data_IF_930134581812
#
_entry.id   IF_930134581812
#
_cell.length_a   1.000
_cell.length_b   1.000
_cell.length_c   1.000
_cell.angle_alpha   90.00
_cell.angle_beta   90.00
_cell.angle_gamma   90.00
#
_symmetry.space_group_name_H-M   'P 1'
#
loop_
_entity.id
_entity.type
_entity.pdbx_description
1 polymer ?
#
# COMPACT_ATOMS: atom_id res chain seq x y z
N UNK A 1 -5.07 -13.08 10.38
CA UNK A 1 -4.68 -13.54 8.42
C UNK A 1 -3.11 -13.59 8.15
N UNK A 2 -2.19 -13.88 7.19
CA UNK A 2 -1.47 -13.40 7.09
C UNK A 2 -1.86 -13.42 4.97
N UNK A 3 -1.99 -12.35 4.82
CA UNK A 3 -1.72 -11.83 3.42
C UNK A 3 -0.83 -12.88 2.55
N UNK A 4 -0.77 -13.64 1.32
CA UNK A 4 0.05 -14.58 0.59
C UNK A 4 0.18 -13.69 -0.44
N UNK A 5 1.39 -13.56 -1.00
CA UNK A 5 1.97 -13.22 -1.75
C UNK A 5 1.43 -13.04 -3.52
N UNK A 6 0.62 -13.92 -3.68
CA UNK A 6 -0.41 -13.97 -4.91
C UNK A 6 -1.18 -13.20 -4.90
N UNK A 7 -1.57 -13.42 -3.63
CA UNK A 7 -3.20 -12.28 -3.21
C UNK A 7 -2.54 -11.00 -2.97
N UNK A 8 -1.51 -10.26 -2.70
CA UNK A 8 -1.22 -8.85 -3.14
C UNK A 8 -0.92 -8.80 -4.46
N UNK A 9 -0.12 -9.65 -4.93
CA UNK A 9 0.10 -9.36 -6.40
C UNK A 9 -1.13 -8.98 -7.04
N UNK A 10 -1.76 -9.74 -7.13
CA UNK A 10 -3.36 -9.60 -7.82
C UNK A 10 -3.79 -8.38 -7.51
N UNK A 11 -4.12 -8.08 -6.29
CA UNK A 11 -4.64 -6.74 -5.48
C UNK A 11 -4.00 -5.78 -5.71
N UNK A 12 -2.71 -5.83 -6.16
CA UNK A 12 -1.94 -4.23 -7.10
C UNK A 12 -2.28 -4.08 -8.02
N UNK A 13 -2.26 -5.38 -9.13
CA UNK A 13 -2.50 -5.71 -10.25
C UNK A 13 -3.69 -4.68 -10.52
N UNK A 14 -5.19 -5.34 -9.86
CA UNK A 14 -6.08 -4.34 -10.10
C UNK A 14 -6.23 -3.00 -9.94
N UNK A 15 -5.49 -2.73 -8.79
CA UNK A 15 -5.88 -1.75 -7.87
C UNK A 15 -4.60 -0.77 -8.59
N UNK A 16 -3.58 -0.89 -9.16
CA UNK A 16 -2.39 0.17 -9.61
C UNK A 16 -2.11 0.18 -10.86
N UNK A 17 -2.00 0.80 -11.79
CA UNK A 17 -1.41 0.84 -13.11
C UNK A 17 -0.19 -0.10 -12.79
N UNK A 18 -0.20 -0.80 -13.94
CA UNK A 18 1.63 -0.77 -13.81
C UNK A 18 1.77 -2.91 -14.08
N UNK A 19 2.73 -3.07 -14.90
CA UNK A 19 3.08 -4.40 -14.37
C UNK A 19 4.44 -5.19 -13.66
N UNK A 20 3.67 -5.79 -12.60
CA UNK A 20 5.01 -5.99 -11.13
C UNK A 20 5.61 -7.30 -11.70
N UNK A 21 6.73 -6.86 -11.80
CA UNK A 21 7.99 -7.71 -11.87
C UNK A 21 8.30 -8.58 -10.36
N UNK A 22 7.96 -8.55 -9.13
CA UNK A 22 8.37 -8.95 -8.34
C UNK A 22 7.60 -8.71 -7.36
N UNK A 23 6.79 -9.65 -5.99
CA UNK A 23 6.71 -8.93 -4.69
C UNK A 23 7.27 -9.77 -3.57
N UNK A 24 7.95 -8.93 -2.45
CA UNK A 24 8.56 -10.00 -1.41
C UNK A 24 8.05 -9.14 -0.39
N UNK A 25 8.31 -10.40 0.40
CA UNK A 25 7.16 -10.00 1.89
C UNK A 25 8.42 -9.65 2.69
N UNK A 26 8.40 -8.40 3.41
CA UNK A 26 9.55 -8.00 4.10
C UNK A 26 8.80 -8.82 5.88
N UNK A 27 10.32 -9.32 6.39
CA UNK A 27 10.16 -9.21 7.75
C UNK A 27 10.39 -8.23 8.54
N UNK A 28 9.56 -8.86 9.49
CA UNK A 28 9.65 -8.02 11.09
C UNK A 28 8.38 -6.68 10.95
N UNK A 29 7.70 -6.30 10.38
CA UNK A 29 6.77 -5.43 10.57
C UNK A 29 5.67 -5.64 11.01
N UNK A 30 5.23 -4.63 11.97
CA UNK A 30 3.27 -4.86 12.68
C UNK A 30 2.36 -4.71 12.12
N UNK A 31 2.59 -4.64 10.56
CA UNK A 31 1.49 -4.95 10.09
C UNK A 31 2.15 -6.20 8.30
N UNK A 32 1.69 -6.34 7.84
CA UNK A 32 2.28 -7.65 6.56
C UNK A 32 2.66 -6.43 5.59
N UNK A 33 3.84 -6.23 5.30
CA UNK A 33 4.48 -4.87 4.52
C UNK A 33 5.20 -6.32 3.24
N UNK A 34 4.76 -5.61 2.15
CA UNK A 34 5.33 -6.31 0.93
C UNK A 34 6.48 -4.75 0.23
N UNK A 35 7.44 -5.36 -0.32
CA UNK A 35 7.80 -4.66 -1.70
C UNK A 35 7.45 -5.02 -2.93
N UNK A 36 7.21 -4.14 -3.71
CA UNK A 36 6.98 -4.29 -5.27
C UNK A 36 7.72 -3.83 -6.30
N UNK A 37 8.31 -4.52 -6.98
CA UNK A 37 9.10 -3.80 -8.15
C UNK A 37 8.03 -4.38 -9.18
N UNK A 38 8.14 -2.60 -10.11
CA UNK A 38 7.25 -2.60 -11.22
C UNK A 38 8.23 -2.72 -12.57
N UNK A 39 7.70 -2.97 -13.99
CA UNK A 39 8.46 -3.15 -14.82
C UNK A 39 9.05 -1.89 -15.29
N UNK A 40 8.24 -0.54 -15.09
CA UNK A 40 8.75 0.89 -15.16
C UNK A 40 10.15 1.57 -13.98
N UNK A 41 10.56 0.23 -13.45
CA UNK A 41 12.02 0.60 -12.45
C UNK A 41 11.20 1.17 -11.18
N UNK A 42 9.58 1.33 -11.09
CA UNK A 42 9.21 1.67 -9.81
C UNK A 42 9.20 0.77 -8.88
N UNK A 43 9.32 1.23 -7.76
CA UNK A 43 9.54 0.48 -6.31
C UNK A 43 8.33 0.88 -5.55
N UNK A 44 7.42 -0.22 -4.75
CA UNK A 44 6.57 0.92 -3.74
C UNK A 44 6.23 -0.43 -2.49
N UNK A 45 5.68 -0.06 -1.70
CA UNK A 45 5.51 -0.53 -0.65
C UNK A 45 4.19 -0.59 -0.07
N UNK A 46 3.98 -1.89 -0.22
CA UNK A 46 2.26 -2.37 0.29
C UNK A 46 2.03 -2.82 1.71
N UNK A 47 1.27 -1.58 2.36
CA UNK A 47 1.12 -2.32 3.59
C UNK A 47 -0.19 -3.18 3.93
N UNK A 48 -0.76 -4.20 4.44
CA UNK A 48 -2.03 -4.77 4.22
C UNK A 48 -2.29 -4.41 6.26
N UNK A 49 -3.14 -4.24 6.27
CA UNK A 49 -3.93 -3.70 7.35
C UNK A 49 -4.50 -5.08 7.94
N UNK A 50 -5.20 -5.10 9.41
CA UNK A 50 -5.66 -5.72 10.32
C UNK A 50 -7.39 -5.11 9.59
N UNK A 51 -8.44 -6.33 9.58
CA UNK A 51 -9.82 -6.12 8.93
C UNK A 51 -10.10 -4.90 10.66
N UNK A 52 -11.06 -3.87 10.72
CA UNK A 52 -11.92 -3.18 11.67
C UNK A 52 -10.96 -2.04 12.27
N UNK A 53 -9.81 -1.77 11.25
CA UNK A 53 -9.20 -0.53 11.88
C UNK A 53 -8.92 0.70 10.69
N UNK A 54 -9.96 0.78 10.03
CA UNK A 54 -10.23 1.14 8.78
C UNK A 54 -9.78 3.01 8.64
N UNK A 55 -10.75 3.26 9.76
CA UNK A 55 -10.91 4.45 10.32
C UNK A 55 -9.43 5.36 10.60
N UNK A 56 -8.74 4.07 11.75
CA UNK A 56 -7.58 4.23 11.94
C UNK A 56 -6.73 4.55 10.90
N UNK A 57 -6.46 3.78 9.90
CA UNK A 57 -5.87 4.19 8.73
C UNK A 57 -5.75 5.15 8.16
N UNK A 58 -7.47 5.12 7.43
CA UNK A 58 -7.54 6.60 6.90
C UNK A 58 -7.04 8.19 7.60
N UNK A 59 -7.34 7.86 8.83
CA UNK A 59 -6.36 9.64 10.03
C UNK A 59 -4.84 9.55 9.68
N UNK A 60 -4.11 7.73 9.54
CA UNK A 60 -3.00 8.16 9.22
C UNK A 60 -2.57 8.95 8.03
N UNK A 61 -3.25 8.77 7.33
CA UNK A 61 -3.08 8.92 5.72
C UNK A 61 -3.30 10.49 5.57
N UNK A 62 -4.25 10.85 6.43
CA UNK A 62 -4.45 12.24 6.19
C UNK A 62 -3.71 12.83 6.86
N UNK A 63 -2.56 12.41 8.33
CA UNK A 63 -1.72 13.34 8.98
C UNK A 63 -0.55 13.39 8.22
N UNK A 64 -0.62 12.22 7.23
CA UNK A 64 1.29 12.08 6.53
C UNK A 64 0.96 13.23 5.59
N UNK A 65 -0.37 12.83 4.82
CA UNK A 65 -0.71 14.12 3.98
C UNK A 65 -0.72 15.65 4.08
N UNK A 66 -1.02 15.73 5.68
CA UNK A 66 -0.96 16.89 6.05
C UNK A 66 0.56 17.27 6.32
N UNK A 67 1.53 16.95 6.78
CA UNK A 67 2.95 16.46 7.34
C UNK A 67 3.68 16.75 6.11
N UNK A 68 3.29 16.23 4.56
CA UNK A 68 3.87 16.07 3.16
C UNK A 68 3.42 17.80 2.51
N UNK A 69 2.54 18.16 2.87
CA UNK A 69 2.45 19.71 2.93
C UNK A 69 2.97 20.54 3.08
N UNK A 70 3.43 20.44 4.38
CA UNK A 70 4.45 21.35 5.14
C UNK A 70 5.83 21.33 4.93
N UNK A 71 5.81 20.68 3.84
CA UNK A 71 7.37 20.15 3.86
C UNK A 71 7.77 18.96 4.64
N UNK A 72 7.59 18.80 5.24
CA UNK A 72 7.87 17.58 5.86
C UNK A 72 8.31 15.65 5.76
N UNK A 73 9.35 15.75 5.37
CA UNK A 73 9.88 14.12 4.65
C UNK A 73 8.90 12.97 4.82
N UNK A 74 8.16 12.59 4.80
CA UNK A 74 7.58 11.76 4.94
C UNK A 74 7.17 10.74 3.63
N UNK A 75 6.84 9.42 3.71
CA UNK A 75 6.41 8.71 2.98
C UNK A 75 5.25 8.74 2.11
N UNK A 76 5.00 9.10 0.46
CA UNK A 76 4.13 9.85 -0.02
C UNK A 76 3.18 8.24 -0.16
N UNK A 77 1.65 8.70 0.19
CA UNK A 77 1.16 7.69 -0.23
C UNK A 77 0.40 7.55 -1.79
N UNK A 78 0.19 6.35 -2.30
CA UNK A 78 -0.16 6.22 -3.52
C UNK A 78 -1.31 6.03 -4.22
N UNK A 79 -2.48 6.73 -4.35
CA UNK A 79 -3.81 6.22 -4.27
C UNK A 79 -3.78 5.34 -5.74
N UNK A 80 -4.98 4.56 -5.53
CA UNK A 80 -5.58 3.19 -6.46
C UNK A 80 -6.23 4.26 -7.70
N UNK A 81 -5.75 3.59 -8.79
CA UNK A 81 -6.68 3.74 -9.94
C UNK A 81 -7.84 3.91 -10.53
N UNK A 82 -8.57 3.04 -9.26
CA UNK A 82 -10.39 3.01 -8.98
C UNK A 82 -10.69 4.78 -8.88
N UNK A 83 -9.88 5.31 -7.63
CA UNK A 83 -10.63 6.74 -7.11
C UNK A 83 -11.02 6.66 -6.02
N UNK A 84 -11.20 5.49 -5.54
CA UNK A 84 -12.19 4.88 -4.16
C UNK A 84 -11.01 5.15 -3.46
N UNK A 85 -11.26 5.99 -2.55
CA UNK A 85 -10.31 6.86 -1.64
C UNK A 85 -9.38 5.49 -0.58
N UNK A 86 -7.70 5.48 -1.43
CA UNK A 86 -7.18 4.35 -0.52
C UNK A 86 -8.57 2.99 -0.16
N UNK A 87 -9.19 2.26 -1.12
CA UNK A 87 -10.10 1.20 -0.88
C UNK A 87 -8.99 0.01 -0.84
N UNK A 88 -8.73 -0.26 0.69
CA UNK A 88 -8.34 -1.45 1.20
C UNK A 88 -8.78 -2.75 0.46
N UNK A 89 -7.82 -3.70 -0.29
CA UNK A 89 -8.61 -4.55 -0.49
C UNK A 89 -8.52 -5.93 0.44
N UNK A 90 -9.45 -6.22 1.16
CA UNK A 90 -9.63 -6.90 2.66
C UNK A 90 -9.41 -8.48 1.57
N UNK A 91 -8.68 -8.66 1.53
CA UNK A 91 -8.56 -10.31 0.90
C UNK A 91 -9.34 -11.24 2.43
#
# INVERSE_FOLDING_TARGET
MIASIDEVKEAVAREYSGNIVSVTKLPQTKCDTFHVDFEDGTERFVKVGKPFHEDAYAAKIDIVSMLSERGISTPAVVPTTTGAGAKWTSL
#
